data_IF_688529692495
#
_entry.id   IF_688529692495
#
_cell.length_a   1.000
_cell.length_b   1.000
_cell.length_c   1.000
_cell.angle_alpha   90.00
_cell.angle_beta   90.00
_cell.angle_gamma   90.00
#
_symmetry.space_group_name_H-M   'P 1'
#
loop_
_entity.id
_entity.type
_entity.pdbx_description
1 polymer ?
#
# COMPACT_ATOMS: atom_id res chain seq x y z
N UNK A 1 12.27 10.69 -28.79
CA UNK A 1 11.53 9.35 -28.64
C UNK A 1 11.68 9.50 -27.08
N UNK A 2 12.55 9.30 -26.51
CA UNK A 2 12.85 9.61 -24.79
C UNK A 2 12.45 9.97 -24.10
N UNK A 3 12.28 11.65 -24.74
CA UNK A 3 11.62 12.51 -23.72
C UNK A 3 9.70 12.11 -24.02
N UNK A 4 9.76 11.93 -24.86
CA UNK A 4 7.60 11.43 -25.15
C UNK A 4 7.33 9.97 -24.36
N UNK A 5 8.28 9.05 -23.93
CA UNK A 5 8.02 8.43 -23.04
C UNK A 5 7.83 8.62 -21.72
N UNK A 6 9.11 9.46 -21.16
CA UNK A 6 9.58 9.88 -19.79
C UNK A 6 8.00 10.68 -19.77
N UNK A 7 7.11 11.43 -20.09
CA UNK A 7 6.35 12.55 -20.47
C UNK A 7 5.57 11.05 -20.17
N UNK A 8 4.69 10.26 -20.59
CA UNK A 8 3.85 9.51 -20.73
C UNK A 8 3.54 8.62 -19.62
N UNK A 9 5.38 7.92 -18.81
CA UNK A 9 5.11 7.82 -17.59
C UNK A 9 4.65 8.41 -16.40
N UNK A 10 5.13 9.58 -16.66
CA UNK A 10 4.73 10.78 -15.54
C UNK A 10 3.44 11.23 -15.48
N UNK A 11 2.71 10.56 -16.88
CA UNK A 11 1.35 11.51 -16.87
C UNK A 11 0.97 10.45 -16.27
N UNK A 12 0.80 8.88 -16.79
CA UNK A 12 0.78 7.78 -16.02
C UNK A 12 0.54 7.19 -14.41
N UNK A 13 1.53 8.23 -13.86
CA UNK A 13 2.12 8.13 -12.09
C UNK A 13 1.22 9.04 -11.89
N UNK A 14 1.00 10.26 -12.27
CA UNK A 14 -0.03 10.75 -11.66
C UNK A 14 -1.40 10.80 -11.80
N UNK A 15 -1.85 9.96 -12.60
CA UNK A 15 -3.10 9.29 -12.77
C UNK A 15 -2.78 8.20 -11.82
N UNK A 16 -2.24 7.53 -11.46
CA UNK A 16 -1.89 6.36 -10.74
C UNK A 16 -2.18 7.10 -9.16
N UNK A 17 -1.53 8.24 -8.72
CA UNK A 17 -1.35 9.33 -7.28
C UNK A 17 -2.96 9.55 -7.20
N UNK A 18 -3.79 10.09 -8.14
CA UNK A 18 -4.81 10.60 -8.13
C UNK A 18 -5.89 9.28 -7.91
N UNK A 19 -6.04 8.20 -8.28
CA UNK A 19 -6.53 7.24 -8.27
C UNK A 19 -6.80 6.30 -6.69
N UNK A 20 -4.93 6.33 -5.96
CA UNK A 20 -5.05 6.35 -4.66
C UNK A 20 -5.50 6.88 -3.85
N UNK A 21 -5.72 8.51 -4.07
CA UNK A 21 -6.21 8.90 -3.23
C UNK A 21 -7.40 9.26 -3.58
N UNK A 22 -8.04 9.17 -4.44
CA UNK A 22 -9.80 9.19 -4.16
C UNK A 22 -10.20 7.63 -4.02
N UNK A 23 -9.07 6.59 -4.13
CA UNK A 23 -9.52 5.24 -3.01
C UNK A 23 -8.94 5.63 -1.52
N UNK A 24 -8.40 6.27 -0.97
CA UNK A 24 -8.11 6.59 0.61
C UNK A 24 -9.86 7.54 0.66
N UNK A 25 -9.61 8.69 0.27
CA UNK A 25 -11.20 9.36 0.86
C UNK A 25 -12.14 8.52 0.40
N UNK A 26 -12.12 7.90 -0.35
CA UNK A 26 -14.03 6.58 -0.50
C UNK A 26 -13.96 5.68 0.78
N UNK A 27 -12.22 5.15 0.98
CA UNK A 27 -12.57 4.43 2.35
C UNK A 27 -12.47 5.09 3.68
N UNK A 28 -11.76 6.46 3.75
CA UNK A 28 -12.36 7.00 4.63
C UNK A 28 -14.02 7.46 4.86
N UNK A 29 -14.59 8.21 4.07
CA UNK A 29 -15.92 7.84 4.25
C UNK A 29 -16.70 6.64 4.19
N UNK A 30 -16.52 5.64 3.87
CA UNK A 30 -17.17 4.09 4.04
C UNK A 30 -16.76 4.11 5.21
N UNK A 31 -15.73 4.22 5.90
CA UNK A 31 -15.62 3.60 7.32
C UNK A 31 -16.41 4.54 8.46
N UNK A 32 -17.00 5.07 8.03
CA UNK A 32 -17.82 5.92 9.23
C UNK A 32 -18.73 5.13 9.90
N UNK A 33 -19.50 4.05 9.22
CA UNK A 33 -20.67 3.39 9.15
C UNK A 33 -19.77 1.48 9.60
N UNK A 34 -18.72 1.36 9.00
CA UNK A 34 -18.02 0.08 8.89
C UNK A 34 -16.71 -0.13 9.51
N UNK A 35 -16.60 -1.62 10.01
CA UNK A 35 -15.44 -1.65 11.05
C UNK A 35 -14.30 -1.39 9.98
N UNK A 36 -13.04 -0.92 10.50
CA UNK A 36 -12.19 -1.17 9.57
C UNK A 36 -11.82 -2.66 9.46
N UNK A 37 -11.48 -3.69 9.61
CA UNK A 37 -11.35 -5.04 8.98
C UNK A 37 -12.33 -5.94 8.14
N UNK A 38 -13.54 -5.16 8.43
CA UNK A 38 -14.79 -5.26 7.62
C UNK A 38 -14.08 -4.67 6.44
N UNK A 39 -13.93 -3.53 6.10
CA UNK A 39 -13.68 -2.85 4.85
C UNK A 39 -12.36 -3.07 4.09
N UNK A 40 -11.38 -3.75 4.89
CA UNK A 40 -10.24 -4.52 4.32
C UNK A 40 -10.53 -5.67 3.02
N UNK A 41 -11.87 -6.78 4.68
CA UNK A 41 -11.78 -7.93 3.68
C UNK A 41 -12.89 -7.75 2.55
N UNK A 42 -13.67 -6.75 2.39
CA UNK A 42 -14.99 -6.67 1.23
C UNK A 42 -14.07 -6.27 0.59
N UNK A 43 -13.56 -5.10 0.62
CA UNK A 43 -12.40 -4.39 -0.62
C UNK A 43 -11.28 -5.79 -1.16
N UNK A 44 -11.03 -6.37 -0.61
CA UNK A 44 -9.85 -7.45 -0.78
C UNK A 44 -10.01 -8.34 -1.26
N UNK A 45 -11.94 -8.95 -1.17
CA UNK A 45 -12.52 -9.95 -1.82
C UNK A 45 -12.54 -9.16 -3.83
N UNK A 46 -13.29 -7.41 -3.73
CA UNK A 46 -13.63 -7.03 -5.00
C UNK A 46 -12.26 -7.10 -5.90
N UNK A 47 -11.02 -6.71 -5.05
CA UNK A 47 -9.62 -7.24 -5.25
C UNK A 47 -9.76 -8.16 -6.38
N UNK A 48 -9.71 -9.32 -5.04
CA UNK A 48 -9.36 -10.46 -5.78
C UNK A 48 -10.47 -10.81 -6.81
N UNK A 49 -11.51 -10.80 -7.18
CA UNK A 49 -12.50 -10.68 -8.20
C UNK A 49 -11.57 -10.23 -9.71
N UNK A 50 -11.75 -8.82 -9.48
CA UNK A 50 -11.02 -8.14 -10.65
C UNK A 50 -9.73 -8.60 -10.97
N UNK A 51 -8.29 -8.52 -10.14
CA UNK A 51 -7.13 -8.68 -10.55
C UNK A 51 -6.95 -10.23 -10.83
N UNK A 52 -8.03 -11.23 -10.27
CA UNK A 52 -8.30 -12.92 -11.07
C UNK A 52 -8.82 -12.92 -12.12
N UNK A 53 -10.08 -11.95 -12.46
CA UNK A 53 -10.33 -12.04 -13.99
C UNK A 53 -9.40 -11.69 -14.89
N UNK A 54 -8.18 -10.14 -14.27
CA UNK A 54 -7.22 -10.09 -14.89
C UNK A 54 -6.09 -10.63 -15.32
N UNK A 55 -5.72 -11.87 -14.36
CA UNK A 55 -4.47 -12.78 -14.56
C UNK A 55 -5.16 -14.06 -15.16
N UNK A 56 -6.40 -14.49 -15.14
CA UNK A 56 -7.06 -15.35 -16.22
C UNK A 56 -7.14 -15.11 -17.59
N UNK A 57 -7.63 -13.68 -18.10
CA UNK A 57 -7.51 -13.54 -19.36
C UNK A 57 -5.91 -12.69 -19.70
N UNK A 58 -4.99 -12.66 -18.95
CA UNK A 58 -3.52 -11.92 -19.52
C UNK A 58 -2.86 -14.05 -19.19
N UNK A 59 -3.41 -14.99 -18.90
CA UNK A 59 -2.64 -16.14 -18.73
C UNK A 59 -1.90 -15.78 -17.86
N UNK A 60 -1.47 -15.17 -16.81
CA UNK A 60 -0.32 -15.01 -15.82
C UNK A 60 -0.62 -16.05 -14.68
N UNK A 61 -1.38 -16.93 -14.66
CA UNK A 61 -1.35 -17.99 -13.95
C UNK A 61 -0.47 -19.50 -14.84
N UNK A 62 -0.70 -19.23 -15.74
CA UNK A 62 0.61 -19.85 -16.60
C UNK A 62 1.64 -20.16 -16.69
N UNK A 63 2.73 -18.94 -16.31
CA UNK A 63 3.82 -18.83 -15.90
C UNK A 63 3.90 -19.10 -13.49
N UNK A 64 3.59 -20.32 -13.92
CA UNK A 64 4.14 -20.44 -11.99
C UNK A 64 5.82 -19.68 -11.55
N UNK A 65 6.08 -18.71 -10.95
CA UNK A 65 6.96 -18.76 -10.04
C UNK A 65 7.93 -19.89 -9.81
N UNK A 66 9.47 -19.47 -9.43
CA UNK A 66 10.05 -20.67 -8.94
C UNK A 66 10.37 -20.72 -7.59
N UNK A 67 11.10 -21.31 -6.64
CA UNK A 67 11.29 -21.81 -5.81
C UNK A 67 11.58 -20.55 -4.84
N UNK A 68 12.22 -19.88 -5.09
CA UNK A 68 13.35 -18.48 -4.84
C UNK A 68 12.52 -17.52 -4.75
N UNK A 69 11.92 -17.31 -6.22
CA UNK A 69 10.50 -15.96 -6.18
C UNK A 69 9.56 -16.58 -5.08
N UNK A 70 8.98 -17.72 -5.02
CA UNK A 70 7.67 -17.88 -3.58
C UNK A 70 8.66 -17.13 -2.43
N UNK A 71 9.57 -17.73 -2.18
CA UNK A 71 10.14 -17.04 -0.92
C UNK A 71 10.45 -15.66 -1.14
N UNK A 72 10.52 -14.80 -2.24
CA UNK A 72 10.05 -13.68 -2.16
C UNK A 72 8.88 -12.74 -1.99
N UNK A 73 8.07 -13.80 -2.94
CA UNK A 73 6.31 -13.07 -3.19
C UNK A 73 5.88 -12.87 -1.44
N UNK A 74 6.36 -13.80 -0.56
CA UNK A 74 5.62 -14.79 0.96
C UNK A 74 6.01 -13.53 1.55
N UNK A 75 7.92 -12.84 2.11
CA UNK A 75 8.22 -12.15 2.46
C UNK A 75 7.12 -10.45 2.04
N UNK A 76 7.25 -10.13 0.81
CA UNK A 76 6.33 -9.12 -0.26
C UNK A 76 5.06 -8.81 0.59
N UNK A 77 4.46 -10.18 0.66
CA UNK A 77 2.85 -10.25 0.89
C UNK A 77 2.56 -10.03 2.08
N UNK A 78 3.83 -10.57 3.21
CA UNK A 78 3.54 -10.48 4.58
C UNK A 78 4.27 -8.96 4.95
N UNK A 79 4.67 -8.20 4.16
CA UNK A 79 4.85 -6.85 4.81
C UNK A 79 4.13 -5.86 4.58
N UNK A 80 3.04 -6.31 3.21
CA UNK A 80 2.20 -5.76 2.85
C UNK A 80 0.74 -6.20 3.39
N UNK A 81 0.76 -7.09 4.01
CA UNK A 81 -0.27 -6.86 5.02
C UNK A 81 -0.24 -6.36 6.13
N UNK A 82 0.92 -6.26 7.20
CA UNK A 82 1.06 -5.06 8.36
C UNK A 82 1.31 -3.89 7.27
N UNK A 83 1.57 -3.53 5.87
CA UNK A 83 1.40 -1.99 5.59
C UNK A 83 0.18 -1.55 5.66
N UNK A 84 -0.42 -2.70 5.20
CA UNK A 84 -2.24 -2.32 4.79
C UNK A 84 -3.02 -2.30 6.45
N UNK A 85 -2.68 -3.08 6.96
CA UNK A 85 -3.69 -2.76 8.50
C UNK A 85 -3.24 -1.60 9.10
N UNK A 86 -2.01 -1.37 9.26
CA UNK A 86 -1.55 -0.16 9.74
C UNK A 86 -1.89 1.00 8.98
N UNK A 87 -1.82 1.32 7.54
CA UNK A 87 -2.25 2.30 6.76
C UNK A 87 -3.26 2.42 7.32
N UNK A 88 -4.42 1.33 6.85
CA UNK A 88 -5.65 1.56 7.22
C UNK A 88 -6.28 2.12 8.69
N UNK A 89 -5.49 1.40 9.46
CA UNK A 89 -6.07 1.41 10.95
C UNK A 89 -5.40 2.97 11.25
N UNK A 90 -4.11 4.06 10.69
CA UNK A 90 -3.90 5.43 10.87
C UNK A 90 -5.17 5.91 10.37
N UNK A 91 -5.63 5.43 8.74
CA UNK A 91 -6.73 6.58 8.11
C UNK A 91 -7.53 6.52 9.03
N UNK A 92 -8.11 5.90 9.32
CA UNK A 92 -9.07 5.57 10.56
C UNK A 92 -9.42 6.75 11.60
N UNK A 93 -8.44 6.90 11.86
CA UNK A 93 -8.17 7.70 13.31
C UNK A 93 -7.12 9.19 13.09
N UNK A 94 -6.88 9.17 11.93
CA UNK A 94 -5.92 10.02 11.62
C UNK A 94 -6.88 11.06 10.36
N UNK A 95 -6.40 12.65 10.25
CA UNK A 95 -7.01 13.20 8.94
C UNK A 95 -6.21 12.46 7.95
N UNK A 96 -6.70 12.27 6.69
CA UNK A 96 -6.26 11.93 5.34
C UNK A 96 -4.95 12.97 4.82
N UNK A 97 -4.68 14.19 5.37
CA UNK A 97 -4.03 14.87 4.93
C UNK A 97 -2.17 14.73 6.26
N UNK A 98 -2.81 14.53 7.32
CA UNK A 98 -1.54 13.97 7.86
C UNK A 98 -0.80 12.61 7.64
N UNK A 99 -1.67 11.62 7.67
CA UNK A 99 -1.13 9.89 6.99
C UNK A 99 -0.58 10.31 5.78
N UNK A 100 -1.42 11.02 4.46
CA UNK A 100 -0.80 10.99 3.55
C UNK A 100 0.80 11.77 3.33
N UNK A 101 0.63 12.81 4.21
CA UNK A 101 2.35 13.49 4.45
C UNK A 101 3.44 12.92 5.26
N UNK A 102 3.09 11.89 5.93
CA UNK A 102 3.93 10.95 6.41
C UNK A 102 3.94 9.83 5.83
N UNK A 103 3.62 9.23 4.29
CA UNK A 103 3.40 8.38 3.51
C UNK A 103 4.43 9.05 3.09
N UNK A 104 4.92 10.48 2.31
CA UNK A 104 5.53 11.19 1.59
C UNK A 104 7.09 10.71 2.03
N UNK A 105 7.24 10.38 3.24
CA UNK A 105 8.67 9.66 3.77
C UNK A 105 9.35 8.31 2.44
N UNK A 106 7.92 8.20 1.99
CA UNK A 106 8.70 6.46 1.32
C UNK A 106 9.96 6.89 -0.10
N UNK A 107 9.77 7.94 -0.77
CA UNK A 107 10.60 7.94 -1.62
C UNK A 107 12.36 7.90 -0.73
N UNK A 108 12.11 8.67 0.16
CA UNK A 108 13.37 8.96 1.54
C UNK A 108 13.73 7.61 2.02
N UNK A 109 12.79 6.93 2.95
CA UNK A 109 13.17 5.28 3.17
C UNK A 109 13.69 4.60 2.58
N UNK A 110 12.84 4.31 1.30
CA UNK A 110 13.15 3.71 0.19
C UNK A 110 14.83 4.03 0.04
N UNK A 111 15.11 5.20 -0.45
CA UNK A 111 16.48 5.62 -0.88
C UNK A 111 17.62 5.16 0.21
N UNK A 112 17.56 5.74 1.62
CA UNK A 112 18.26 5.14 2.43
C UNK A 112 18.41 3.15 2.88
N UNK A 113 17.26 2.78 2.53
CA UNK A 113 17.76 1.23 2.55
C UNK A 113 17.79 0.68 1.69
N UNK A 114 17.69 0.98 0.21
CA UNK A 114 18.33 0.60 -0.73
C UNK A 114 20.39 1.04 -0.90
N UNK A 115 20.71 2.04 0.08
CA UNK A 115 22.11 2.37 0.23
C UNK A 115 22.23 1.16 1.27
N UNK A 116 21.76 0.95 2.36
CA UNK A 116 22.62 0.00 3.48
C UNK A 116 21.85 -1.52 2.99
N UNK A 117 21.26 -1.79 2.77
CA UNK A 117 20.70 -3.90 2.22
C UNK A 117 21.08 -3.47 0.53
N UNK A 118 21.12 -2.48 -0.06
CA UNK A 118 21.60 -3.06 -1.61
C UNK A 118 23.03 -2.69 -2.28
N UNK A 119 23.86 -1.85 -0.79
CA UNK A 119 24.79 -1.08 -1.38
C UNK A 119 24.82 0.38 -2.15
N UNK A 120 24.02 0.39 -2.83
CA UNK A 120 23.64 1.67 -3.58
C UNK A 120 24.37 3.28 -2.60
N UNK A 121 25.55 3.95 -3.57
CA UNK A 121 26.23 5.25 -3.27
C UNK A 121 24.95 6.36 -3.55
N UNK A 122 24.73 6.70 -1.89
CA UNK A 122 23.91 7.79 -1.56
C UNK A 122 25.06 8.97 -1.80
N UNK A 123 24.99 10.23 -2.73
CA UNK A 123 25.56 11.19 -2.70
C UNK A 123 25.12 11.96 -1.62
N UNK A 124 26.25 13.28 -1.19
CA UNK A 124 25.77 13.63 0.30
C UNK A 124 24.63 14.90 0.04
N UNK A 125 24.53 15.13 -1.29
CA UNK A 125 23.17 15.48 -1.55
C UNK A 125 21.63 15.08 -1.13
N UNK A 126 21.94 14.00 -1.66
CA UNK A 126 20.50 13.26 -1.99
C UNK A 126 20.67 12.81 0.29
N UNK A 127 21.63 12.68 1.01
CA UNK A 127 21.50 12.40 2.15
C UNK A 127 21.11 13.67 2.89
N UNK A 128 21.92 14.61 2.39
CA UNK A 128 20.75 16.21 3.55
C UNK A 128 19.49 16.30 2.77
N UNK A 129 19.13 15.74 1.66
CA UNK A 129 17.67 16.07 1.41
C UNK A 129 16.77 15.26 2.04
N UNK A 130 17.67 13.78 2.53
CA UNK A 130 16.91 12.71 3.15
C UNK A 130 16.56 12.93 4.91
N UNK A 131 17.39 14.32 5.30
CA UNK A 131 17.70 14.61 6.60
C UNK A 131 16.71 15.70 6.73
N UNK A 132 16.61 16.79 5.57
CA UNK A 132 15.58 17.75 5.56
C UNK A 132 14.15 17.10 5.60
N UNK A 133 13.87 15.82 4.64
CA UNK A 133 12.81 15.36 4.95
C UNK A 133 11.95 14.70 5.56
N UNK A 134 13.44 14.26 6.67
CA UNK A 134 12.25 13.14 7.88
C UNK A 134 12.29 14.09 8.80
N UNK A 135 12.89 15.12 9.00
CA UNK A 135 12.75 16.34 9.76
C UNK A 135 11.36 16.92 9.37
N UNK A 136 10.84 16.93 8.11
CA UNK A 136 9.68 17.61 7.51
C UNK A 136 8.68 16.84 8.46
N UNK A 137 8.82 15.54 8.61
CA UNK A 137 7.87 14.25 8.49
C UNK A 137 7.67 14.49 10.62
N UNK A 138 8.88 14.88 11.29
CA UNK A 138 8.36 15.09 12.44
C UNK A 138 7.96 16.14 12.91
N UNK A 139 8.02 17.46 12.14
CA UNK A 139 7.48 18.10 12.21
C UNK A 139 5.96 18.09 12.34
N UNK A 140 5.18 17.36 11.41
CA UNK A 140 3.92 16.75 11.05
C UNK A 140 3.54 15.96 12.15
N UNK A 141 4.46 14.62 12.80
CA UNK A 141 4.24 13.52 13.24
C UNK A 141 3.95 14.71 15.11
N UNK A 142 4.69 15.67 15.18
CA UNK A 142 4.81 16.65 16.70
C UNK A 142 4.68 15.92 17.79
N UNK A 143 6.13 14.58 17.60
CA UNK A 143 6.06 13.73 18.73
C UNK A 143 6.46 14.13 20.74
N UNK A 144 5.60 14.67 21.25
CA UNK A 144 5.57 15.16 22.54
C UNK A 144 5.12 16.27 23.33
N UNK A 145 4.85 16.27 21.60
CA UNK A 145 3.27 17.98 21.86
C UNK A 145 1.70 17.24 22.39
N UNK A 146 1.15 17.97 23.01
CA UNK A 146 -0.21 17.96 22.88
C UNK A 146 -1.19 17.48 21.83
N UNK A 147 -0.76 18.01 20.76
CA UNK A 147 -1.26 17.45 19.68
C UNK A 147 -0.93 16.10 18.35
N UNK A 148 0.39 15.42 19.52
CA UNK A 148 0.52 14.31 19.08
C UNK A 148 -0.41 13.34 18.44
N UNK A 149 -0.72 12.61 17.72
CA UNK A 149 -1.20 11.42 17.72
C UNK A 149 -1.32 9.86 17.76
N UNK A 150 -0.91 9.03 18.79
CA UNK A 150 -0.65 7.54 18.76
C UNK A 150 -0.70 6.57 17.83
N UNK A 151 -1.84 7.14 16.93
CA UNK A 151 -2.23 6.48 15.15
C UNK A 151 -0.62 6.94 14.17
N UNK A 152 -0.64 8.25 14.81
CA UNK A 152 1.04 8.81 13.74
C UNK A 152 2.22 7.39 13.63
N UNK A 153 2.53 6.71 15.14
CA UNK A 153 3.33 5.76 14.89
C UNK A 153 2.83 4.83 13.91
N UNK A 154 1.61 4.56 13.65
CA UNK A 154 0.87 3.78 12.64
C UNK A 154 1.76 3.97 11.54
N UNK A 155 1.20 5.06 10.65
CA UNK A 155 1.73 5.89 9.53
C UNK A 155 3.40 5.42 9.57
N UNK A 156 4.05 5.83 10.81
CA UNK A 156 5.31 5.51 10.37
C UNK A 156 6.00 3.92 10.31
N UNK A 157 5.02 3.08 11.14
CA UNK A 157 5.18 1.57 10.54
C UNK A 157 4.63 1.20 9.42
N UNK A 158 3.98 1.27 8.60
CA UNK A 158 3.44 1.58 6.79
C UNK A 158 4.56 1.99 6.25
N UNK A 159 5.12 3.11 6.50
CA UNK A 159 6.14 3.74 5.60
C UNK A 159 7.43 2.59 5.53
N UNK A 160 7.91 2.16 6.85
CA UNK A 160 8.92 0.64 7.36
C UNK A 160 8.37 -0.56 6.52
N UNK A 161 7.44 -1.27 6.47
CA UNK A 161 7.04 -2.43 6.30
C UNK A 161 6.76 -1.96 4.18
N UNK A 162 6.27 -1.16 3.67
CA UNK A 162 6.12 -0.76 2.16
C UNK A 162 7.50 -0.09 2.04
N UNK A 163 8.60 0.07 2.43
CA UNK A 163 10.23 0.20 2.42
C UNK A 163 10.80 -1.29 1.70
N UNK A 164 10.29 -2.35 3.67
CA UNK A 164 10.98 -3.67 3.10
C UNK A 164 10.58 -4.38 2.34
N UNK A 165 9.06 -4.21 1.97
CA UNK A 165 8.04 -4.37 0.45
C UNK A 165 8.64 -4.25 -1.04
N UNK A 166 8.83 -2.62 -0.87
CA UNK A 166 9.57 -2.66 -1.85
C UNK A 166 10.99 -2.55 -2.57
N UNK A 167 11.89 -3.02 -0.94
CA UNK A 167 13.70 -3.74 -1.53
C UNK A 167 13.34 -5.58 -1.91
N UNK A 168 11.71 -5.86 -1.22
CA UNK A 168 11.91 -7.65 -1.53
C UNK A 168 11.83 -7.81 -3.14
N UNK A 169 10.66 -6.54 -3.53
CA UNK A 169 10.12 -6.86 -5.23
C UNK A 169 11.49 -6.54 -5.91
N UNK A 170 12.60 -5.73 -5.54
CA UNK A 170 14.02 -5.26 -5.90
C UNK A 170 14.60 -7.23 -6.49
N UNK A 171 14.58 -7.98 -5.46
CA UNK A 171 14.82 -9.15 -6.09
C UNK A 171 14.08 -10.20 -6.83
N UNK A 172 12.91 -9.86 -7.27
CA UNK A 172 12.54 -10.75 -8.27
C UNK A 172 13.45 -11.12 -9.03
N UNK A 173 12.79 -11.90 -10.30
CA UNK A 173 13.12 -12.75 -11.34
C UNK A 173 12.38 -11.61 -12.35
N UNK A 174 13.23 -11.34 -13.44
CA UNK A 174 12.32 -10.72 -14.54
C UNK A 174 11.51 -11.21 -14.79
N UNK A 175 11.06 -12.91 -14.73
CA UNK A 175 9.96 -13.55 -15.50
C UNK A 175 8.15 -13.33 -14.42
N UNK A 176 8.81 -13.03 -13.45
CA UNK A 176 7.41 -13.23 -12.50
C UNK A 176 6.15 -12.01 -13.06
N UNK A 177 4.90 -12.68 -13.29
CA UNK A 177 4.28 -11.54 -13.84
C UNK A 177 3.69 -11.09 -12.56
N UNK A 178 3.88 -9.37 -12.60
CA UNK A 178 2.88 -8.51 -11.57
C UNK A 178 1.60 -8.97 -11.33
N UNK A 179 0.73 -8.63 -12.72
CA UNK A 179 -0.92 -9.33 -11.69
C UNK A 179 -0.49 -10.63 -10.95
N UNK A 180 -0.26 -11.90 -11.18
CA UNK A 180 0.02 -12.97 -10.19
C UNK A 180 0.16 -12.64 -9.03
N UNK A 181 1.72 -11.46 -8.99
CA UNK A 181 1.56 -11.61 -7.07
C UNK A 181 0.65 -10.47 -6.45
N UNK A 182 0.04 -9.82 -7.79
CA UNK A 182 -0.71 -8.78 -7.02
C UNK A 182 -1.94 -9.61 -6.53
N UNK A 183 -2.16 -10.99 -7.37
CA UNK A 183 -3.33 -11.62 -6.89
C UNK A 183 -3.14 -12.30 -5.65
N UNK A 184 -2.05 -12.91 -5.40
CA UNK A 184 -1.76 -13.13 -4.69
C UNK A 184 -1.76 -12.54 -2.49
N UNK A 185 -1.29 -11.48 -2.94
CA UNK A 185 -1.27 -10.39 -2.14
C UNK A 185 -2.52 -9.90 -1.55
N UNK A 186 -3.54 -9.70 -2.58
CA UNK A 186 -4.95 -9.18 -2.53
C UNK A 186 -6.10 -10.03 -1.85
N UNK A 187 -5.36 -11.72 -2.15
CA UNK A 187 -5.67 -12.99 -1.52
C UNK A 187 -5.71 -13.04 0.12
N UNK A 188 -4.07 -13.01 0.48
CA UNK A 188 -3.81 -12.90 1.32
C UNK A 188 -4.51 -11.27 2.39
N UNK A 189 -4.46 -10.29 1.92
CA UNK A 189 -5.00 -9.24 2.85
C UNK A 189 -6.34 -9.44 2.74
N UNK A 190 -7.28 -10.20 1.74
CA UNK A 190 -8.66 -10.41 2.24
C UNK A 190 -8.48 -11.68 3.37
N UNK A 191 -7.95 -12.47 3.48
CA UNK A 191 -7.85 -13.51 4.29
C UNK A 191 -7.68 -12.94 5.28
N UNK A 192 -6.35 -12.12 6.01
CA UNK A 192 -6.68 -11.50 6.95
C UNK A 192 -7.53 -10.64 7.72
N UNK A 193 -8.14 -10.04 6.88
CA UNK A 193 -9.12 -8.81 6.59
C UNK A 193 -10.28 -9.72 7.53
N UNK A 194 -10.91 -10.54 6.60
CA UNK A 194 -11.67 -11.29 6.97
C UNK A 194 -11.58 -12.24 8.51
N UNK A 195 -10.37 -12.92 9.15
CA UNK A 195 -10.28 -13.29 9.67
C UNK A 195 -9.91 -11.80 11.04
N UNK A 196 -9.74 -10.81 11.19
CA UNK A 196 -9.46 -9.90 11.83
C UNK A 196 -10.82 -9.38 12.21
N UNK A 197 -11.99 -9.02 11.07
CA UNK A 197 -13.25 -9.08 11.33
C UNK A 197 -13.34 -9.72 12.10
N UNK A 198 -13.74 -11.21 12.27
CA UNK A 198 -14.50 -12.37 12.77
C UNK A 198 -14.15 -12.05 14.07
N UNK A 199 -12.53 -11.73 14.72
CA UNK A 199 -12.15 -12.16 15.69
C UNK A 199 -11.91 -10.50 16.88
N UNK A 200 -11.96 -9.58 15.86
CA UNK A 200 -12.00 -8.35 16.88
C UNK A 200 -13.01 -7.63 16.71
N UNK A 201 -13.88 -7.16 15.28
CA UNK A 201 -15.11 -6.50 14.98
C UNK A 201 -16.28 -6.93 15.31
N UNK A 202 -16.46 -8.11 14.98
CA UNK A 202 -17.73 -9.07 13.88
C UNK A 202 -18.43 -8.25 13.29
N UNK A 203 -19.16 -9.24 12.79
CA UNK A 203 -19.69 -8.94 11.14
C UNK A 203 -20.82 -7.60 11.46
N UNK A 204 -20.48 -6.58 10.79
CA UNK A 204 -21.75 -5.32 10.70
C UNK A 204 -22.79 -5.70 9.42
N UNK A 205 -23.93 -5.33 9.25
CA UNK A 205 -24.53 -5.35 7.88
C UNK A 205 -24.43 -3.93 7.41
N UNK A 206 -23.97 -4.60 6.08
CA UNK A 206 -23.63 -3.59 4.88
C UNK A 206 -24.84 -3.01 4.34
N UNK A 207 -24.80 -0.88 4.10
CA UNK A 207 -25.66 -0.67 3.02
C UNK A 207 -25.32 -0.90 1.47
N UNK A 208 -26.19 -0.92 0.74
CA UNK A 208 -25.79 -1.00 -0.73
C UNK A 208 -24.79 -0.10 -1.07
N UNK A 209 -25.03 1.25 -0.91
CA UNK A 209 -24.10 2.51 -0.76
C UNK A 209 -22.29 1.87 -0.12
N UNK A 210 -22.51 1.44 1.07
CA UNK A 210 -20.97 1.38 1.07
C UNK A 210 -20.18 0.10 0.32
N UNK A 211 -21.39 -1.11 -0.06
CA UNK A 211 -20.40 -1.90 -0.80
C UNK A 211 -20.30 -1.65 -2.31
N UNK A 212 -21.04 -0.55 -2.84
CA UNK A 212 -20.39 -0.23 -3.58
C UNK A 212 -19.77 1.33 -3.95
N UNK A 213 -19.09 1.67 -2.67
CA UNK A 213 -18.31 2.72 -2.44
C UNK A 213 -16.50 1.63 -2.36
N UNK A 214 -16.90 0.67 -1.78
CA UNK A 214 -15.78 -0.34 -1.44
C UNK A 214 -15.59 -1.23 -2.74
N UNK A 215 -16.49 -1.25 -3.86
CA UNK A 215 -16.29 -1.29 -5.14
C UNK A 215 -15.19 -0.41 -5.60
N UNK A 216 -15.70 0.45 -6.19
CA UNK A 216 -15.05 1.41 -6.35
C UNK A 216 -13.97 1.71 -6.04
N UNK A 217 -13.46 1.77 -4.64
CA UNK A 217 -12.24 1.83 -4.33
C UNK A 217 -11.13 0.36 -4.84
N UNK A 218 -12.19 -0.94 -4.80
CA UNK A 218 -11.04 -1.68 -5.46
C UNK A 218 -10.32 -1.51 -6.68
N UNK A 219 -11.36 -1.42 -7.18
CA UNK A 219 -11.38 -0.35 -8.73
C UNK A 219 -10.06 0.44 -9.19
N UNK A 220 -10.46 1.17 -8.58
CA UNK A 220 -9.75 2.54 -8.16
C UNK A 220 -7.96 2.16 -8.14
N UNK A 221 -7.92 1.16 -7.28
CA UNK A 221 -6.37 0.59 -6.90
C UNK A 221 -5.89 -0.47 -7.64
N UNK A 222 -7.34 -1.52 -8.61
CA UNK A 222 -6.55 -2.18 -9.71
C UNK A 222 -5.60 -1.17 -11.44
N UNK A 223 -6.45 -0.12 -11.16
CA UNK A 223 -6.28 1.19 -12.40
C UNK A 223 -4.93 1.87 -12.03
N UNK A 224 -4.53 2.48 -10.60
CA UNK A 224 -3.49 2.78 -9.99
C UNK A 224 -2.43 2.03 -9.74
#
# INVERSE_FOLDING_TARGET
MQQSENIRGAIYMCLSMVGFVFNDAVIKYASTDIGIYQSIFVRGCFAVIIIGAACFYSGAFKNIPGKLDHKFIFWRTLAEIFATVSFLTALFYLPIANITAILQALPLTVTLAASWFLGEKIGWRRGIAILIGFFGVLLIIQPGTDEFNIYSILGVVCVVFVTLRDLVVRKFSTNISTLYVAFITAAAIALVGGFLTFVYEGWTPMKLNEIILLFIASSLIFIG
#
